data_IF_753698909392
#
_entry.id   IF_753698909392
#
_cell.length_a   1.000
_cell.length_b   1.000
_cell.length_c   1.000
_cell.angle_alpha   90.00
_cell.angle_beta   90.00
_cell.angle_gamma   90.00
#
_symmetry.space_group_name_H-M   'P 1'
#
loop_
_entity.id
_entity.type
_entity.pdbx_description
1 polymer ?
#
# COMPACT_ATOMS: atom_id res chain seq x y z
N UNK A 1 2.34 31.51 -7.47
CA UNK A 1 0.95 30.57 -6.69
C UNK A 1 0.03 29.94 -7.78
N UNK A 2 0.84 28.68 -8.02
CA UNK A 2 -0.81 27.87 -9.12
C UNK A 2 -1.80 27.61 -7.81
N UNK A 3 -2.86 27.99 -8.35
CA UNK A 3 -3.86 26.88 -7.47
C UNK A 3 -4.02 25.76 -8.48
N UNK A 4 -3.62 24.90 -7.38
CA UNK A 4 -4.23 23.36 -8.05
C UNK A 4 -5.96 23.46 -7.54
N UNK A 5 -6.67 23.54 -9.24
CA UNK A 5 -8.06 23.10 -9.13
C UNK A 5 -8.32 21.83 -8.45
N UNK A 6 -8.69 21.87 -7.25
CA UNK A 6 -9.08 20.61 -6.39
C UNK A 6 -10.56 20.68 -7.06
N UNK A 7 -10.83 19.60 -8.26
CA UNK A 7 -11.85 19.19 -8.83
C UNK A 7 -12.97 18.50 -7.77
N UNK A 8 -14.10 19.68 -6.80
CA UNK A 8 -14.83 18.85 -6.73
C UNK A 8 -15.91 18.61 -7.42
N UNK A 9 -16.22 17.66 -7.94
CA UNK A 9 -17.15 17.34 -9.08
C UNK A 9 -17.15 15.67 -9.21
N UNK A 10 -16.95 14.75 -8.74
CA UNK A 10 -16.75 13.42 -9.46
C UNK A 10 -17.46 12.65 -8.13
N UNK A 11 -18.71 11.93 -8.33
CA UNK A 11 -19.30 11.20 -7.60
C UNK A 11 -18.42 9.76 -7.77
N UNK A 12 -17.99 9.44 -7.18
CA UNK A 12 -16.87 8.09 -7.76
C UNK A 12 -17.66 7.10 -7.56
N UNK A 13 -18.58 6.70 -9.01
CA UNK A 13 -19.81 5.39 -9.02
C UNK A 13 -18.70 4.07 -7.85
N UNK A 14 -17.74 3.74 -7.96
CA UNK A 14 -16.87 2.55 -7.82
C UNK A 14 -15.30 3.66 -7.57
N UNK A 15 -14.92 3.05 -6.54
CA UNK A 15 -13.06 3.35 -6.10
C UNK A 15 -12.52 2.10 -5.84
N UNK A 16 -11.13 1.83 -5.39
CA UNK A 16 -10.35 0.55 -5.00
C UNK A 16 -9.77 0.92 -3.66
N UNK A 17 -10.35 -0.03 -2.56
CA UNK A 17 -10.99 -0.09 -1.60
C UNK A 17 -9.90 -0.29 -0.49
N UNK A 18 -8.76 -0.61 -0.99
CA UNK A 18 -7.20 -1.18 -0.12
C UNK A 18 -6.93 -1.84 -0.76
N UNK A 19 -6.86 -3.57 -1.08
CA UNK A 19 -5.62 -4.36 -1.46
C UNK A 19 -5.47 -4.57 -2.56
N UNK A 20 -3.72 -4.61 -2.53
CA UNK A 20 -3.34 -4.85 -3.97
C UNK A 20 -2.96 -5.92 -4.00
N UNK A 21 -2.58 -6.57 -5.09
CA UNK A 21 -1.32 -7.83 -5.36
C UNK A 21 0.25 -7.02 -5.15
N UNK A 22 0.39 -8.25 -3.94
CA UNK A 22 2.08 -7.92 -3.67
C UNK A 22 2.76 -8.37 -4.39
N UNK A 23 3.69 -7.18 -4.49
CA UNK A 23 5.20 -7.27 -5.53
C UNK A 23 5.87 -8.42 -5.23
N UNK A 24 6.45 -9.06 -6.34
CA UNK A 24 7.42 -10.62 -5.94
C UNK A 24 8.34 -9.75 -4.75
N UNK A 25 8.76 -8.34 -5.10
CA UNK A 25 10.12 -7.98 -4.15
C UNK A 25 9.80 -8.50 -2.52
N UNK A 26 8.41 -8.03 -2.29
CA UNK A 26 7.73 -7.58 -0.95
C UNK A 26 7.62 -9.07 -0.04
N UNK A 27 7.04 -10.04 -1.51
CA UNK A 27 7.06 -11.68 -1.15
C UNK A 27 7.86 -11.77 -0.56
N UNK A 28 9.18 -11.80 -1.31
CA UNK A 28 11.18 -12.50 -0.67
C UNK A 28 11.33 -12.00 0.74
N UNK A 29 10.77 -10.89 0.89
CA UNK A 29 11.37 -9.55 1.73
C UNK A 29 10.62 -10.38 3.17
N UNK A 30 9.04 -10.36 2.97
CA UNK A 30 8.57 -11.64 4.01
C UNK A 30 9.11 -12.67 4.40
N UNK A 31 9.32 -13.51 2.98
CA UNK A 31 9.97 -15.27 3.16
C UNK A 31 11.26 -14.89 3.87
N UNK A 32 11.87 -14.10 4.01
CA UNK A 32 13.70 -13.67 4.71
C UNK A 32 13.09 -13.11 5.67
N UNK A 33 12.67 -12.23 6.38
CA UNK A 33 12.29 -11.79 7.51
C UNK A 33 11.59 -12.95 8.42
N UNK A 34 10.63 -14.08 7.94
CA UNK A 34 10.09 -15.20 8.31
C UNK A 34 11.36 -16.28 8.89
N UNK A 35 11.74 -15.98 8.01
CA UNK A 35 13.59 -16.71 7.88
C UNK A 35 14.70 -16.25 8.82
N UNK A 36 14.36 -14.92 9.49
CA UNK A 36 15.03 -14.48 10.21
C UNK A 36 16.81 -14.09 9.40
N UNK A 37 16.34 -13.89 8.54
CA UNK A 37 17.46 -13.52 7.36
C UNK A 37 17.96 -11.79 7.20
N UNK A 38 16.78 -11.32 7.35
CA UNK A 38 16.75 -9.78 7.34
C UNK A 38 16.06 -9.55 8.84
N UNK A 39 16.22 -8.17 9.64
CA UNK A 39 15.88 -7.20 10.56
C UNK A 39 13.98 -7.04 10.54
N UNK A 40 13.01 -6.78 11.02
CA UNK A 40 12.09 -5.76 11.55
C UNK A 40 12.23 -4.44 10.09
N UNK A 41 13.17 -3.92 10.51
CA UNK A 41 13.74 -2.18 10.04
C UNK A 41 14.20 -2.62 8.27
N UNK A 42 14.69 -3.89 8.06
CA UNK A 42 14.74 -4.18 7.21
C UNK A 42 13.49 -3.97 6.13
N UNK A 43 12.85 -5.04 6.51
CA UNK A 43 11.53 -5.65 5.78
C UNK A 43 10.50 -3.88 5.70
N UNK A 44 10.43 -3.08 6.68
CA UNK A 44 9.80 -1.73 6.87
C UNK A 44 10.60 -1.22 5.84
N UNK A 45 11.51 -1.05 5.38
CA UNK A 45 12.15 -0.38 4.50
C UNK A 45 11.48 -1.03 3.28
N UNK A 46 11.19 -1.74 2.58
CA UNK A 46 11.06 -2.39 1.57
C UNK A 46 9.37 -2.55 1.09
N UNK A 47 8.26 -2.55 2.33
CA UNK A 47 7.40 -2.09 2.74
C UNK A 47 7.08 -0.67 2.00
N UNK A 48 8.20 0.27 2.74
CA UNK A 48 8.09 1.48 2.75
C UNK A 48 8.19 2.29 0.76
N UNK A 49 8.90 1.90 0.21
CA UNK A 49 9.36 1.55 -0.97
C UNK A 49 8.09 1.06 -2.29
N UNK A 50 7.68 -0.29 -1.41
CA UNK A 50 6.61 -0.54 -2.02
C UNK A 50 5.40 0.10 -2.19
N UNK A 51 5.20 0.83 -1.39
CA UNK A 51 3.94 1.55 -0.95
C UNK A 51 4.10 2.92 -1.42
N UNK A 52 4.89 3.65 -1.57
CA UNK A 52 5.39 4.60 -1.82
C UNK A 52 5.68 4.43 -3.41
N UNK A 53 5.79 3.96 -4.15
CA UNK A 53 5.59 3.27 -5.65
C UNK A 53 4.11 3.20 -5.77
N UNK A 54 3.45 2.66 -5.13
CA UNK A 54 1.98 2.18 -5.57
C UNK A 54 0.98 3.39 -5.39
N UNK A 55 1.49 4.16 -4.24
CA UNK A 55 1.13 5.71 -4.47
C UNK A 55 1.40 6.54 -5.57
N UNK A 56 2.38 6.28 -5.63
CA UNK A 56 3.02 7.40 -6.64
C UNK A 56 1.91 7.00 -8.37
N UNK A 57 1.90 5.36 -8.52
CA UNK A 57 1.41 5.11 -9.56
C UNK A 57 -0.14 5.56 -9.88
N UNK A 58 -0.89 5.12 -8.42
CA UNK A 58 -1.77 5.78 -8.47
C UNK A 58 -2.30 7.28 -8.52
N UNK A 59 -1.49 8.09 -7.93
CA UNK A 59 -1.35 9.71 -7.88
C UNK A 59 -1.37 9.86 -10.24
N UNK A 60 0.05 8.72 -10.25
CA UNK A 60 0.03 9.22 -11.95
C UNK A 60 -1.20 9.07 -12.75
N UNK A 61 -2.52 7.86 -12.37
CA UNK A 61 -3.31 7.80 -12.89
C UNK A 61 -4.57 8.13 -12.73
N UNK A 62 -4.20 9.30 -12.09
CA UNK A 62 -4.87 10.13 -11.25
C UNK A 62 -6.50 9.78 -10.70
N UNK A 63 -6.07 8.56 -9.54
CA UNK A 63 -6.65 8.38 -8.72
C UNK A 63 -7.01 9.56 -7.87
N UNK A 64 -8.14 9.75 -7.32
CA UNK A 64 -8.46 10.66 -5.99
C UNK A 64 -7.85 10.05 -4.80
N UNK A 65 -8.48 8.85 -4.63
CA UNK A 65 -7.86 8.52 -3.28
C UNK A 65 -7.76 7.39 -3.68
N UNK A 66 -6.30 7.26 -2.99
CA UNK A 66 -5.34 6.21 -2.67
C UNK A 66 -4.93 5.41 -1.68
N UNK A 67 -4.89 3.72 -2.03
CA UNK A 67 -4.34 3.07 -0.85
C UNK A 67 -2.76 3.14 -0.71
N UNK A 68 -2.27 2.27 0.87
CA UNK A 68 -0.75 1.59 1.02
C UNK A 68 -0.97 -0.12 -0.06
N UNK A 69 -2.20 -0.16 -0.65
CA UNK A 69 -2.64 -1.83 -1.13
C UNK A 69 -2.80 -2.86 0.10
N UNK A 70 -2.63 -2.13 0.95
CA UNK A 70 -2.44 -3.40 2.43
C UNK A 70 -1.20 -3.93 3.17
N UNK A 71 0.06 -4.03 2.06
CA UNK A 71 1.34 -4.19 1.74
C UNK A 71 1.59 -5.08 3.27
N UNK A 72 1.35 -4.16 4.38
CA UNK A 72 1.75 -4.41 6.22
C UNK A 72 1.01 -5.44 6.23
N UNK A 73 0.11 -5.89 5.69
CA UNK A 73 -1.33 -6.52 6.84
C UNK A 73 -1.30 -7.93 5.87
N UNK A 74 -1.61 -9.03 6.76
CA UNK A 74 -1.68 -10.42 6.66
C UNK A 74 -2.78 -10.76 6.21
N UNK A 75 -4.13 -10.66 7.08
CA UNK A 75 -4.89 -10.87 6.79
C UNK A 75 -6.20 -9.86 7.14
N UNK A 76 -7.07 -9.21 6.05
CA UNK A 76 -7.90 -8.12 6.91
C UNK A 76 -9.01 -8.15 7.79
N UNK A 77 -9.69 -9.50 7.98
CA UNK A 77 -10.35 -9.96 8.81
C UNK A 77 -9.60 -10.60 10.16
N UNK A 78 -8.43 -11.17 10.38
CA UNK A 78 -7.77 -11.51 10.97
C UNK A 78 -7.16 -10.47 12.21
N UNK A 79 -6.39 -9.79 11.39
CA UNK A 79 -6.10 -8.58 11.80
C UNK A 79 -6.80 -7.75 12.93
N UNK A 80 -8.07 -7.42 12.16
CA UNK A 80 -9.24 -6.70 13.30
C UNK A 80 -9.33 -7.40 14.20
N UNK A 81 -9.08 -8.68 14.86
CA UNK A 81 -9.93 -9.31 15.61
C UNK A 81 -8.30 -9.52 16.59
N UNK A 82 -7.39 -9.51 15.66
CA UNK A 82 -6.13 -9.77 16.78
C UNK A 82 -5.07 -8.78 17.11
N UNK A 83 -5.32 -7.95 16.65
CA UNK A 83 -4.74 -6.38 16.72
C UNK A 83 -3.39 -6.38 15.96
N UNK A 84 -2.84 -7.18 15.25
CA UNK A 84 -1.48 -7.82 14.68
C UNK A 84 -1.68 -7.14 13.35
#
# INVERSE_FOLDING_TARGET
MSQQVVNQGAVNRYDIVGSFLRPEVLKEAREKYSAGEISYQELQEVEDQEITKLINKEKEIGLRYVTDGEFRRSYWHLDVFLGT
#
